data_IF_206559030471
#
_entry.id   IF_206559030471
#
_cell.length_a   1.000
_cell.length_b   1.000
_cell.length_c   1.000
_cell.angle_alpha   90.00
_cell.angle_beta   90.00
_cell.angle_gamma   90.00
#
_symmetry.space_group_name_H-M   'P 1'
#
loop_
_entity.id
_entity.type
_entity.pdbx_description
1 polymer ?
#
# COMPACT_ATOMS: atom_id res chain seq x y z
N UNK A 1 -54.33 -21.31 -32.45
CA UNK A 1 -53.90 -22.12 -32.38
C UNK A 1 -52.15 -21.16 -32.09
N UNK A 2 -52.20 -19.98 -33.06
CA UNK A 2 -50.62 -18.71 -33.03
C UNK A 2 -50.69 -18.08 -31.89
N UNK A 3 -52.37 -17.37 -32.05
CA UNK A 3 -52.40 -16.05 -30.94
C UNK A 3 -52.17 -16.36 -29.60
N UNK A 4 -51.91 -17.52 -28.85
CA UNK A 4 -51.86 -17.55 -27.66
C UNK A 4 -50.45 -17.96 -27.27
N UNK A 5 -49.93 -18.02 -28.12
CA UNK A 5 -47.46 -17.83 -27.82
C UNK A 5 -47.74 -16.36 -27.65
N UNK A 6 -48.17 -15.58 -28.39
CA UNK A 6 -47.81 -14.42 -28.64
C UNK A 6 -47.97 -13.35 -27.37
N UNK A 7 -49.09 -13.96 -26.35
CA UNK A 7 -49.22 -12.81 -25.01
C UNK A 7 -48.16 -13.66 -23.82
N UNK A 8 -47.33 -14.74 -23.78
CA UNK A 8 -46.76 -15.21 -22.80
C UNK A 8 -45.03 -14.29 -22.85
N UNK A 9 -45.34 -13.62 -24.22
CA UNK A 9 -43.68 -13.00 -24.53
C UNK A 9 -43.44 -11.71 -23.98
N UNK A 10 -44.09 -10.73 -23.88
CA UNK A 10 -44.44 -9.49 -23.54
C UNK A 10 -44.61 -9.19 -22.15
N UNK A 11 -44.74 -10.69 -21.47
CA UNK A 11 -44.94 -10.30 -19.39
C UNK A 11 -43.35 -10.51 -18.66
N UNK A 12 -42.48 -11.16 -19.58
CA UNK A 12 -41.24 -10.97 -19.12
C UNK A 12 -40.62 -9.71 -19.21
N UNK A 13 -40.63 -8.91 -20.48
CA UNK A 13 -39.35 -8.06 -20.36
C UNK A 13 -40.02 -6.74 -19.52
N UNK A 14 -41.83 -6.56 -19.11
CA UNK A 14 -42.09 -5.30 -18.47
C UNK A 14 -41.89 -5.88 -17.45
N UNK A 15 -41.35 -7.01 -16.39
CA UNK A 15 -41.28 -7.19 -15.25
C UNK A 15 -39.95 -7.11 -14.78
N UNK A 16 -38.73 -7.09 -16.00
CA UNK A 16 -37.32 -7.05 -15.95
C UNK A 16 -37.18 -5.29 -15.88
N UNK A 17 -38.06 -4.45 -16.41
CA UNK A 17 -37.63 -2.93 -16.34
C UNK A 17 -38.17 -2.44 -15.59
N UNK A 18 -39.60 -2.72 -14.49
CA UNK A 18 -39.65 -2.54 -13.13
C UNK A 18 -39.17 -2.87 -12.57
N UNK A 19 -38.20 -4.05 -12.28
CA UNK A 19 -37.17 -4.44 -11.32
C UNK A 19 -36.36 -3.50 -10.86
N UNK A 20 -35.53 -3.47 -12.57
CA UNK A 20 -34.34 -2.41 -12.84
C UNK A 20 -34.78 -0.90 -12.34
N UNK A 21 -35.77 -0.64 -12.24
CA UNK A 21 -36.36 1.11 -12.32
C UNK A 21 -36.56 1.15 -10.58
N UNK A 22 -37.06 0.56 -10.03
CA UNK A 22 -37.19 0.44 -8.34
C UNK A 22 -35.54 0.14 -7.85
N UNK A 23 -34.59 -0.60 -8.15
CA UNK A 23 -33.26 -0.84 -8.17
C UNK A 23 -32.14 0.46 -8.01
N UNK A 24 -32.45 1.58 -8.95
CA UNK A 24 -31.97 2.48 -9.37
C UNK A 24 -32.51 3.94 -8.87
N UNK A 25 -34.23 3.77 -8.40
CA UNK A 25 -34.59 4.57 -7.72
C UNK A 25 -33.99 4.14 -5.97
N UNK A 26 -34.25 3.19 -5.51
CA UNK A 26 -33.89 2.81 -4.10
C UNK A 26 -32.58 2.85 -3.85
N UNK A 27 -31.95 2.85 -4.97
CA UNK A 27 -29.89 1.83 -4.39
C UNK A 27 -29.03 2.78 -5.41
N UNK A 28 -29.61 3.37 -6.33
CA UNK A 28 -29.06 4.52 -7.97
C UNK A 28 -27.63 5.00 -6.84
N UNK A 29 -27.79 6.03 -5.72
CA UNK A 29 -26.55 6.25 -5.09
C UNK A 29 -25.42 5.28 -4.81
N UNK A 30 -26.21 3.82 -4.20
CA UNK A 30 -25.30 2.74 -4.21
C UNK A 30 -24.68 1.94 -5.08
N UNK A 31 -25.74 2.23 -6.38
CA UNK A 31 -24.60 2.19 -7.86
C UNK A 31 -24.02 2.67 -8.22
N UNK A 32 -23.47 3.59 -8.33
CA UNK A 32 -22.99 4.86 -8.16
C UNK A 32 -21.34 4.99 -7.88
N UNK A 33 -21.68 4.61 -6.60
CA UNK A 33 -20.18 4.40 -5.50
C UNK A 33 -19.93 2.82 -5.84
N UNK A 34 -20.37 1.98 -5.95
CA UNK A 34 -20.51 0.48 -6.70
C UNK A 34 -19.24 0.82 -7.90
N UNK A 35 -19.81 1.50 -8.98
CA UNK A 35 -19.73 1.39 -10.13
C UNK A 35 -18.05 2.56 -10.35
N UNK A 36 -18.37 3.60 -9.27
CA UNK A 36 -17.11 4.30 -9.12
C UNK A 36 -15.84 3.35 -8.73
N UNK A 37 -16.18 2.53 -7.31
CA UNK A 37 -14.98 1.69 -6.82
C UNK A 37 -14.74 0.91 -8.22
N UNK A 38 -15.65 0.20 -8.97
CA UNK A 38 -15.28 -0.78 -9.84
C UNK A 38 -14.32 -0.05 -10.74
N UNK A 39 -14.64 1.00 -11.30
CA UNK A 39 -13.91 2.10 -12.12
C UNK A 39 -12.72 2.14 -11.97
N UNK A 40 -12.49 2.32 -10.16
CA UNK A 40 -11.22 2.85 -9.99
C UNK A 40 -10.02 2.05 -9.70
N UNK A 41 -10.76 0.81 -9.23
CA UNK A 41 -10.23 -0.79 -9.14
C UNK A 41 -9.66 -1.17 -10.07
N UNK A 42 -10.26 -1.00 -11.36
CA UNK A 42 -9.96 -1.63 -12.56
C UNK A 42 -8.76 -0.68 -13.08
N UNK A 43 -8.97 0.75 -13.09
CA UNK A 43 -7.86 1.56 -13.76
C UNK A 43 -6.67 2.08 -12.83
N UNK A 44 -6.28 1.37 -11.26
CA UNK A 44 -5.56 1.45 -10.87
C UNK A 44 -5.03 -0.32 -10.49
N UNK A 45 -5.28 -1.13 -11.50
CA UNK A 45 -5.14 -2.48 -11.61
C UNK A 45 -3.84 -2.60 -12.39
N UNK A 46 -2.71 -2.90 -11.30
CA UNK A 46 -1.06 -3.11 -11.91
C UNK A 46 -0.29 -3.80 -11.41
N UNK A 47 0.93 -4.34 -12.31
CA UNK A 47 1.77 -4.63 -11.23
C UNK A 47 2.39 -4.18 -10.31
N UNK A 48 2.50 -4.47 -9.33
CA UNK A 48 3.05 -4.17 -7.91
C UNK A 48 4.15 -4.68 -7.19
N UNK A 49 5.03 -4.11 -6.53
CA UNK A 49 5.56 -5.17 -5.54
C UNK A 49 4.78 -5.62 -4.33
N UNK A 50 5.16 -6.66 -4.11
CA UNK A 50 4.04 -7.37 -2.84
C UNK A 50 4.17 -6.50 -1.57
N UNK A 51 2.91 -6.80 -1.08
CA UNK A 51 3.49 -6.10 0.44
C UNK A 51 4.32 -6.88 1.38
N UNK A 52 4.51 -5.57 2.22
CA UNK A 52 5.74 -6.63 3.15
C UNK A 52 5.94 -7.80 3.67
N UNK A 53 4.50 -8.76 3.83
CA UNK A 53 4.07 -10.21 4.49
C UNK A 53 4.46 -11.26 3.19
N UNK A 54 3.78 -10.66 1.80
CA UNK A 54 4.15 -11.43 0.67
C UNK A 54 5.60 -11.65 0.17
N UNK A 55 6.23 -10.24 0.31
CA UNK A 55 7.90 -10.20 0.26
C UNK A 55 8.39 -11.19 0.68
N UNK A 56 8.07 -10.84 2.03
CA UNK A 56 8.83 -11.40 3.26
C UNK A 56 9.10 -12.94 2.78
N UNK A 57 7.41 -13.87 2.83
CA UNK A 57 7.16 -14.97 2.30
C UNK A 57 7.91 -15.48 1.10
N UNK A 58 7.36 -14.55 0.03
CA UNK A 58 8.72 -15.26 -1.09
C UNK A 58 10.09 -15.12 -0.87
N UNK A 59 10.62 -14.35 0.06
CA UNK A 59 12.24 -14.57 -0.01
C UNK A 59 12.37 -15.74 0.71
N UNK A 60 11.96 -15.94 2.14
CA UNK A 60 11.74 -17.13 3.35
C UNK A 60 11.98 -18.44 2.05
N UNK A 61 10.80 -18.52 1.51
CA UNK A 61 10.73 -19.61 0.46
C UNK A 61 11.76 -19.46 -0.17
N UNK A 62 12.47 -19.03 -0.91
CA UNK A 62 13.72 -19.06 -1.76
C UNK A 62 14.74 -19.10 -0.88
N UNK A 63 15.08 -19.07 0.54
CA UNK A 63 15.89 -19.06 1.75
C UNK A 63 16.19 -20.12 1.56
N UNK A 64 14.96 -21.01 2.41
CA UNK A 64 14.74 -21.95 2.83
C UNK A 64 14.79 -23.19 1.68
N UNK A 65 15.23 -22.96 0.43
CA UNK A 65 15.99 -24.12 -0.53
C UNK A 65 17.12 -24.23 -0.86
N UNK A 66 18.01 -23.20 -0.05
CA UNK A 66 19.43 -23.78 -0.38
C UNK A 66 20.23 -23.44 1.53
N UNK A 67 20.91 -23.93 1.35
CA UNK A 67 21.80 -23.91 2.73
C UNK A 67 23.00 -22.90 2.80
N UNK A 68 22.78 -22.17 1.58
CA UNK A 68 24.04 -20.83 0.99
C UNK A 68 23.90 -20.11 2.19
N UNK A 69 25.12 -19.03 2.40
CA UNK A 69 25.00 -18.12 3.69
C UNK A 69 24.35 -16.94 2.52
N UNK A 70 23.54 -16.05 3.31
CA UNK A 70 22.66 -15.25 2.69
C UNK A 70 22.80 -13.77 3.00
N UNK A 71 23.11 -12.87 1.99
CA UNK A 71 23.04 -11.58 2.16
C UNK A 71 21.82 -10.77 2.36
N UNK A 72 21.49 -10.01 3.22
CA UNK A 72 19.88 -8.81 3.07
C UNK A 72 19.94 -8.14 2.60
N UNK A 73 19.70 -7.32 1.56
CA UNK A 73 19.83 -6.11 0.48
C UNK A 73 18.81 -5.53 0.73
N UNK A 74 18.81 -4.56 1.07
CA UNK A 74 17.61 -3.64 1.07
C UNK A 74 18.41 -1.56 1.08
N UNK A 75 17.03 -0.94 0.90
CA UNK A 75 17.15 0.46 0.39
C UNK A 75 16.89 1.03 1.92
N UNK A 76 17.28 2.31 1.92
CA UNK A 76 17.05 3.30 3.50
C UNK A 76 15.32 3.39 3.36
N UNK A 77 14.64 3.00 2.82
CA UNK A 77 13.13 3.15 3.50
C UNK A 77 12.69 2.64 4.14
N UNK A 78 11.80 3.10 5.01
CA UNK A 78 11.03 2.57 5.94
C UNK A 78 10.23 1.03 5.65
N UNK A 79 10.14 0.69 4.54
CA UNK A 79 8.99 -0.32 4.23
C UNK A 79 10.64 -1.65 4.14
N UNK A 80 11.73 -1.25 3.43
CA UNK A 80 12.87 -2.13 3.21
C UNK A 80 13.53 -2.81 4.62
N UNK A 81 13.30 -1.55 5.27
CA UNK A 81 13.90 -1.90 6.95
C UNK A 81 13.51 -2.91 7.56
N UNK A 82 11.83 -2.56 7.59
CA UNK A 82 10.92 -3.17 8.42
C UNK A 82 10.78 -4.91 7.51
N UNK A 83 11.14 -5.12 6.63
CA UNK A 83 11.23 -6.31 5.23
C UNK A 83 12.34 -7.23 6.12
N UNK A 84 13.85 -6.37 5.64
CA UNK A 84 14.98 -6.33 6.48
C UNK A 84 14.91 -7.61 7.92
N UNK A 85 14.51 -6.51 8.67
CA UNK A 85 14.04 -7.09 10.04
C UNK A 85 13.25 -7.96 10.57
N UNK A 86 12.42 -8.32 9.49
CA UNK A 86 11.26 -9.02 9.41
C UNK A 86 12.08 -10.91 8.95
N UNK A 87 12.92 -10.46 7.95
CA UNK A 87 13.80 -11.26 7.23
C UNK A 87 15.05 -12.33 8.38
N UNK A 88 15.15 -11.09 9.17
CA UNK A 88 16.72 -11.54 9.92
C UNK A 88 15.73 -11.91 11.06
N UNK A 89 14.67 -11.67 11.94
CA UNK A 89 14.10 -12.51 12.63
C UNK A 89 13.79 -13.76 12.43
N UNK A 90 13.63 -14.37 10.93
CA UNK A 90 13.02 -15.70 11.09
C UNK A 90 13.92 -16.22 9.96
N UNK A 91 14.94 -15.53 9.96
CA UNK A 91 16.18 -16.81 9.66
C UNK A 91 17.17 -16.77 10.30
N UNK A 92 17.97 -17.90 10.71
CA UNK A 92 18.88 -17.94 11.42
C UNK A 92 19.96 -17.07 11.63
N UNK A 93 20.73 -16.75 12.75
CA UNK A 93 21.52 -15.74 12.23
C UNK A 93 23.10 -16.70 11.59
N UNK A 94 22.92 -17.35 12.20
CA UNK A 94 24.35 -18.45 11.49
C UNK A 94 24.71 -18.29 10.00
N UNK A 95 23.25 -17.93 9.51
CA UNK A 95 23.37 -17.90 7.83
C UNK A 95 23.07 -16.59 7.20
N UNK A 96 22.91 -15.79 7.92
CA UNK A 96 23.02 -14.56 7.61
C UNK A 96 24.13 -13.75 7.94
N UNK A 97 25.13 -13.73 6.53
CA UNK A 97 26.60 -13.32 6.92
C UNK A 97 26.80 -11.90 6.38
N UNK A 98 25.84 -10.88 6.15
CA UNK A 98 26.20 -9.52 5.57
C UNK A 98 24.76 -8.79 5.66
N UNK A 99 24.30 -7.96 5.41
CA UNK A 99 23.35 -7.08 5.64
C UNK A 99 23.62 -5.79 5.21
N UNK A 100 22.75 -5.22 3.79
CA UNK A 100 23.15 -3.80 3.17
C UNK A 100 22.30 -3.43 3.56
N UNK A 101 22.17 -2.14 3.86
CA UNK A 101 20.77 -1.11 4.48
C UNK A 101 21.39 0.26 3.61
N UNK A 102 21.06 0.55 2.31
CA UNK A 102 21.71 1.87 1.86
C UNK A 102 21.20 1.57 0.20
N UNK A 103 22.23 2.84 -0.30
CA UNK A 103 22.06 2.94 -1.67
C UNK A 103 23.34 2.06 -2.70
N UNK A 104 23.04 1.87 -3.92
CA UNK A 104 24.02 1.15 -4.91
C UNK A 104 25.49 1.61 -4.74
N UNK A 105 25.84 2.38 -4.17
CA UNK A 105 27.34 2.77 -3.77
C UNK A 105 27.81 1.98 -2.53
N UNK A 106 26.82 1.86 -1.52
CA UNK A 106 27.27 0.70 -0.59
C UNK A 106 26.88 -0.20 -0.54
N UNK A 107 26.14 -0.85 -1.08
CA UNK A 107 26.06 -2.23 -1.76
C UNK A 107 27.40 -2.42 -2.75
N UNK A 108 28.01 -1.50 -3.28
CA UNK A 108 29.24 -2.08 -4.11
C UNK A 108 30.56 -2.00 -3.31
N UNK A 109 30.48 -0.85 -2.35
CA UNK A 109 31.64 -1.41 -1.34
C UNK A 109 31.43 -2.42 -0.48
N UNK A 110 30.49 -2.84 -0.24
CA UNK A 110 30.02 -3.90 0.55
C UNK A 110 30.56 -5.90 0.01
N UNK A 111 30.16 -5.51 -1.41
CA UNK A 111 30.62 -6.60 -2.50
C UNK A 111 31.82 -6.82 -2.58
N UNK A 112 32.55 -5.52 -2.95
CA UNK A 112 33.99 -5.23 -2.89
C UNK A 112 34.76 -6.02 -1.77
N UNK A 113 34.43 -5.59 -0.15
CA UNK A 113 35.09 -5.83 0.70
C UNK A 113 35.18 -7.55 0.88
N UNK A 114 34.08 -8.34 -0.07
CA UNK A 114 33.87 -9.86 0.07
C UNK A 114 35.67 -10.53 0.05
N UNK A 115 35.97 -10.94 1.26
CA UNK A 115 37.28 -12.18 0.87
C UNK A 115 37.15 -13.28 -0.31
N UNK A 116 38.17 -13.23 -1.02
CA UNK A 116 38.56 -13.62 -2.01
C UNK A 116 38.69 -15.57 -1.78
N UNK A 117 37.56 -16.20 -2.57
CA UNK A 117 37.60 -17.15 -1.48
C UNK A 117 36.52 -18.26 -0.93
N UNK A 118 35.60 -16.85 -0.51
CA UNK A 118 34.35 -17.12 0.36
C UNK A 118 33.47 -17.46 -0.19
N UNK A 119 32.60 -18.65 0.21
CA UNK A 119 31.43 -18.93 -0.87
C UNK A 119 30.06 -17.83 -0.94
N UNK A 120 29.43 -18.54 -2.20
CA UNK A 120 28.63 -17.24 -3.45
C UNK A 120 27.30 -17.05 -2.14
N UNK A 121 27.06 -15.98 -1.88
CA UNK A 121 26.08 -16.06 -1.15
C UNK A 121 24.93 -15.59 -2.34
N UNK A 122 23.42 -16.23 -1.38
CA UNK A 122 22.37 -16.15 -1.38
C UNK A 122 22.11 -14.51 -1.35
N UNK A 123 21.71 -13.65 -2.70
CA UNK A 123 21.00 -12.48 -1.85
C UNK A 123 19.81 -12.31 -2.03
N UNK A 124 19.07 -11.77 -1.07
CA UNK A 124 17.86 -11.85 -0.82
C UNK A 124 17.81 -10.01 -0.63
N UNK A 125 17.49 -9.70 -2.23
CA UNK A 125 17.17 -8.46 -2.21
C UNK A 125 15.68 -7.47 -1.75
N UNK A 126 15.37 -6.58 -1.52
CA UNK A 126 14.13 -5.71 -1.96
C UNK A 126 13.54 -5.70 -3.24
N UNK A 127 12.35 -5.06 -3.17
CA UNK A 127 12.16 -4.54 -4.62
C UNK A 127 12.76 -4.10 -5.34
N UNK A 128 13.26 -2.85 -4.33
CA UNK A 128 13.72 -1.76 -4.63
C UNK A 128 15.65 -1.53 -4.83
N UNK A 129 16.01 -2.81 -4.27
CA UNK A 129 17.43 -3.52 -4.28
C UNK A 129 17.91 -3.91 -5.19
N UNK A 130 16.71 -4.84 -6.02
CA UNK A 130 16.51 -5.48 -6.95
C UNK A 130 16.55 -4.95 -8.13
N UNK A 131 16.05 -3.62 -8.29
CA UNK A 131 16.26 -2.62 -9.56
C UNK A 131 17.77 -1.85 -9.41
N UNK A 132 18.56 -2.13 -8.83
CA UNK A 132 19.93 -1.72 -8.75
C UNK A 132 20.46 -2.42 -9.88
N UNK A 133 21.38 -1.55 -11.35
CA UNK A 133 22.09 -2.33 -12.15
C UNK A 133 23.16 -3.34 -11.46
N UNK A 134 23.98 -2.59 -10.14
CA UNK A 134 24.93 -3.02 -10.05
C UNK A 134 24.91 -4.75 -8.96
N UNK A 135 23.20 -4.70 -9.10
CA UNK A 135 22.89 -6.18 -8.47
C UNK A 135 22.48 -7.09 -9.78
N UNK A 136 22.29 -6.64 -11.13
CA UNK A 136 21.87 -7.07 -12.01
C UNK A 136 23.04 -7.64 -12.81
N UNK A 137 24.02 -6.75 -12.64
CA UNK A 137 25.30 -6.79 -13.25
C UNK A 137 26.56 -7.55 -12.30
N UNK A 138 26.32 -7.99 -11.29
CA UNK A 138 27.44 -8.36 -10.32
C UNK A 138 28.55 -9.21 -10.69
N UNK A 139 27.96 -10.58 -11.39
CA UNK A 139 28.39 -11.50 -12.25
C UNK A 139 29.55 -11.24 -12.82
N UNK A 140 29.21 -10.04 -13.59
CA UNK A 140 29.84 -9.35 -14.85
C UNK A 140 30.96 -8.51 -14.37
N UNK A 141 30.87 -7.91 -13.51
CA UNK A 141 31.53 -6.67 -13.06
C UNK A 141 32.44 -6.47 -12.20
N UNK A 142 31.71 -7.52 -11.36
CA UNK A 142 32.87 -8.07 -9.80
C UNK A 142 33.62 -9.69 -10.05
N UNK A 143 34.64 -9.48 -9.58
CA UNK A 143 35.66 -11.42 -9.74
C UNK A 143 35.19 -11.76 -8.96
N UNK A 144 34.72 -12.92 -8.80
CA UNK A 144 34.77 -13.89 -7.36
C UNK A 144 32.66 -13.43 -7.14
N UNK A 145 31.59 -13.21 -8.27
CA UNK A 145 30.33 -13.34 -7.65
C UNK A 145 29.96 -14.36 -8.69
N UNK A 146 30.90 -14.90 -10.02
CA UNK A 146 30.19 -16.01 -10.61
C UNK A 146 28.98 -16.81 -10.04
N UNK A 147 28.04 -17.18 -10.69
CA UNK A 147 27.36 -17.67 -10.08
C UNK A 147 26.20 -17.43 -8.94
N UNK A 148 26.24 -16.24 -8.52
CA UNK A 148 25.71 -15.46 -7.45
C UNK A 148 23.96 -15.85 -7.88
N UNK A 149 23.20 -15.95 -6.96
CA UNK A 149 22.12 -16.26 -6.81
C UNK A 149 20.97 -14.93 -6.39
N UNK A 150 20.36 -14.11 -6.88
CA UNK A 150 19.51 -12.92 -6.33
C UNK A 150 18.31 -13.48 -6.36
N UNK A 151 17.56 -13.34 -5.47
CA UNK A 151 15.79 -13.35 -5.16
C UNK A 151 15.55 -11.73 -4.83
N UNK A 152 14.67 -11.63 -5.63
CA UNK A 152 13.97 -10.61 -5.19
C UNK A 152 12.58 -10.66 -5.86
N UNK A 153 11.40 -9.92 -4.86
CA UNK A 153 10.15 -10.50 -4.99
C UNK A 153 8.93 -10.34 -5.75
N UNK A 154 8.42 -11.13 -6.45
CA UNK A 154 8.00 -10.98 -8.27
C UNK A 154 6.90 -10.17 -7.57
N UNK A 155 6.61 -9.02 -8.49
CA UNK A 155 5.58 -8.93 -8.45
C UNK A 155 4.23 -9.70 -8.89
N UNK A 156 3.29 -8.75 -8.24
CA UNK A 156 1.58 -9.25 -7.78
C UNK A 156 0.77 -8.08 -8.60
N UNK A 157 0.06 -8.81 -9.43
CA UNK A 157 -1.01 -8.09 -10.09
C UNK A 157 -2.08 -7.45 -8.89
N UNK A 158 -2.19 -6.39 -8.59
CA UNK A 158 -3.38 -5.77 -7.83
C UNK A 158 -3.85 -4.92 -7.82
N UNK A 159 -4.98 -4.42 -7.69
CA UNK A 159 -5.17 -2.77 -7.23
C UNK A 159 -4.71 -2.26 -6.44
N UNK A 160 -4.48 -0.71 -6.66
CA UNK A 160 -3.37 -0.19 -5.19
C UNK A 160 -4.35 0.49 -4.75
N UNK A 161 -6.07 0.56 -5.35
CA UNK A 161 -7.10 1.40 -4.31
C UNK A 161 -7.48 0.42 -3.28
N UNK A 162 -7.49 -0.65 -3.61
CA UNK A 162 -7.89 -2.17 -2.56
C UNK A 162 -6.32 -2.12 -1.85
N UNK A 163 -5.21 -1.67 -1.11
CA UNK A 163 -4.88 -1.66 -0.76
C UNK A 163 -4.76 -1.46 0.97
N UNK A 164 -4.94 -2.40 1.54
CA UNK A 164 -5.36 -2.27 3.26
C UNK A 164 -4.67 -0.26 3.56
N UNK A 165 -3.53 0.06 3.30
CA UNK A 165 -2.97 1.39 3.65
C UNK A 165 -3.55 2.01 3.21
N UNK A 166 -4.46 2.26 1.78
CA UNK A 166 -5.18 3.02 1.08
C UNK A 166 -6.38 3.15 1.88
N UNK A 167 -7.08 2.21 1.95
CA UNK A 167 -8.49 1.90 2.94
C UNK A 167 -8.52 2.47 3.87
N UNK A 168 -7.22 2.68 4.67
CA UNK A 168 -7.55 2.86 5.97
C UNK A 168 -7.13 4.66 5.88
N UNK A 169 -6.40 4.97 5.22
CA UNK A 169 -5.98 6.37 5.15
C UNK A 169 -7.29 7.36 4.41
N UNK A 170 -8.23 6.06 3.36
CA UNK A 170 -9.37 7.23 3.18
C UNK A 170 -10.53 7.40 4.00
N UNK A 171 -10.38 5.93 5.45
CA UNK A 171 -11.40 5.99 6.44
C UNK A 171 -10.92 7.16 6.62
N UNK A 172 -9.71 7.34 7.37
CA UNK A 172 -9.34 8.37 8.29
C UNK A 172 -9.81 9.68 7.98
N UNK A 173 -9.74 10.10 6.21
CA UNK A 173 -9.95 11.61 5.88
C UNK A 173 -11.56 11.42 5.85
N UNK A 174 -12.16 10.53 5.85
CA UNK A 174 -13.86 10.84 5.96
C UNK A 174 -13.76 10.72 7.28
N UNK A 175 -13.87 9.95 8.27
CA UNK A 175 -13.72 10.41 9.59
C UNK A 175 -14.21 11.83 9.97
N UNK A 176 -13.06 12.53 9.68
CA UNK A 176 -13.63 14.07 9.93
C UNK A 176 -15.09 14.63 9.19
N UNK A 177 -14.61 14.22 8.27
CA UNK A 177 -16.10 14.86 6.82
C UNK A 177 -17.26 14.13 7.69
N UNK A 178 -17.44 12.93 8.19
CA UNK A 178 -18.52 12.29 8.19
C UNK A 178 -18.82 12.76 9.88
N UNK A 179 -18.05 13.18 10.76
CA UNK A 179 -18.42 13.93 12.28
C UNK A 179 -18.94 14.77 11.94
N UNK A 180 -18.31 16.33 11.10
CA UNK A 180 -18.79 17.33 10.59
C UNK A 180 -20.29 16.85 9.98
N UNK A 181 -20.63 16.35 9.31
CA UNK A 181 -21.79 15.87 8.00
C UNK A 181 -22.94 15.55 9.39
N UNK A 182 -22.57 14.57 10.39
CA UNK A 182 -23.47 14.17 11.43
C UNK A 182 -23.95 15.48 11.90
N UNK A 183 -22.80 16.42 12.52
CA UNK A 183 -23.10 17.32 13.51
C UNK A 183 -24.46 18.50 12.41
N UNK A 184 -23.87 18.60 11.61
CA UNK A 184 -24.51 19.46 10.61
C UNK A 184 -26.39 18.98 10.50
N UNK A 185 -26.75 17.07 10.10
CA UNK A 185 -27.77 16.77 9.76
C UNK A 185 -28.95 17.35 10.82
N UNK A 186 -28.02 17.02 12.44
CA UNK A 186 -28.65 17.19 13.29
C UNK A 186 -29.30 18.53 13.66
N UNK A 187 -28.44 19.54 13.12
CA UNK A 187 -29.16 20.88 13.05
C UNK A 187 -29.86 21.39 12.10
N UNK A 188 -29.81 20.41 11.03
CA UNK A 188 -31.05 20.73 9.80
C UNK A 188 -32.13 20.11 10.08
N UNK A 189 -31.93 18.78 11.06
CA UNK A 189 -33.56 18.27 11.71
C UNK A 189 -34.14 18.77 12.70
N UNK A 190 -33.72 19.94 13.42
CA UNK A 190 -34.25 20.56 14.20
C UNK A 190 -34.51 22.11 13.66
N UNK A 191 -34.55 22.10 12.40
CA UNK A 191 -34.86 23.75 11.48
C UNK A 191 -34.51 24.70 11.80
N UNK A 192 -32.72 24.22 11.96
CA UNK A 192 -31.39 25.26 12.01
C UNK A 192 -30.71 25.43 10.77
N UNK A 193 -30.55 26.48 10.57
CA UNK A 193 -29.23 26.59 9.93
C UNK A 193 -28.09 27.30 10.22
N UNK A 194 -26.66 26.23 10.24
CA UNK A 194 -25.73 26.33 10.96
C UNK A 194 -24.64 26.67 9.84
N UNK A 195 -24.87 28.40 10.01
CA UNK A 195 -23.41 28.92 9.07
C UNK A 195 -22.05 29.41 10.01
N UNK A 196 -22.51 28.31 11.66
CA UNK A 196 -21.37 28.54 12.39
C UNK A 196 -20.26 27.38 11.93
N UNK A 197 -20.39 26.22 11.26
CA UNK A 197 -19.47 24.80 11.03
C UNK A 197 -17.80 25.93 10.72
N UNK A 198 -17.77 26.10 9.75
CA UNK A 198 -16.47 26.50 9.68
C UNK A 198 -15.49 27.70 10.36
N UNK A 199 -16.38 28.93 10.62
CA UNK A 199 -15.71 29.62 11.98
C UNK A 199 -15.38 28.64 12.94
N UNK A 200 -16.38 27.68 13.17
CA UNK A 200 -15.76 27.08 14.40
C UNK A 200 -14.51 25.66 14.60
N UNK A 201 -14.57 25.12 12.60
CA UNK A 201 -13.30 24.42 12.14
C UNK A 201 -12.01 25.64 12.23
N UNK A 202 -12.11 26.50 12.04
CA UNK A 202 -11.04 27.97 11.83
C UNK A 202 -10.68 27.93 13.17
N UNK A 203 -11.07 27.88 14.27
CA UNK A 203 -11.28 28.29 15.14
C UNK A 203 -10.38 26.97 16.27
N UNK A 204 -10.67 26.39 16.17
CA UNK A 204 -10.43 24.65 16.71
C UNK A 204 -9.16 24.80 15.88
N UNK A 205 -8.55 25.09 14.54
CA UNK A 205 -7.24 25.08 14.22
C UNK A 205 -6.53 25.91 14.29
N UNK A 206 -7.09 27.01 15.03
CA UNK A 206 -6.13 28.14 15.51
C UNK A 206 -5.62 27.98 16.76
N UNK A 207 -6.66 27.33 17.79
CA UNK A 207 -6.62 26.94 18.78
C UNK A 207 -5.82 26.11 19.14
N UNK A 208 -5.59 24.68 18.07
CA UNK A 208 -4.49 23.66 18.14
C UNK A 208 -3.53 24.09 17.48
N UNK A 209 -3.21 24.47 16.71
CA UNK A 209 -1.74 25.52 16.64
C UNK A 209 -1.05 26.25 17.56
N UNK A 210 -1.44 27.47 18.08
CA UNK A 210 -1.58 27.83 19.21
C UNK A 210 -0.89 27.47 20.44
N UNK A 211 -1.84 25.94 20.77
CA UNK A 211 -1.38 25.25 21.74
C UNK A 211 -0.43 24.43 21.87
N UNK A 212 0.23 23.80 20.40
CA UNK A 212 1.14 22.95 20.09
C UNK A 212 1.99 23.73 19.76
N UNK A 213 2.23 25.52 19.48
CA UNK A 213 3.43 25.88 19.57
C UNK A 213 3.75 26.58 21.05
N UNK A 214 2.98 26.41 22.03
CA UNK A 214 3.02 26.90 23.61
C UNK A 214 3.68 25.74 23.90
N UNK A 215 3.20 24.66 24.04
CA UNK A 215 3.23 23.94 25.30
C UNK A 215 4.09 22.66 24.60
N UNK A 216 4.11 22.57 23.21
CA UNK A 216 5.54 21.70 22.55
C UNK A 216 7.08 22.34 22.45
N UNK A 217 7.11 23.31 22.97
CA UNK A 217 8.34 24.06 23.01
C UNK A 217 8.91 24.50 21.82
N UNK A 218 7.93 24.86 20.99
CA UNK A 218 8.43 25.08 19.37
C UNK A 218 7.78 23.95 18.61
N UNK A 219 7.42 24.53 17.35
CA UNK A 219 7.33 23.19 16.40
C UNK A 219 8.41 23.01 15.67
N UNK A 220 8.76 21.14 16.06
CA UNK A 220 9.82 20.69 15.18
C UNK A 220 8.87 20.37 13.76
N UNK A 221 9.00 20.33 12.59
CA UNK A 221 8.13 20.48 11.70
C UNK A 221 8.09 19.03 11.71
N UNK A 222 8.00 18.34 12.32
CA UNK A 222 7.41 17.16 12.30
C UNK A 222 6.27 16.65 13.15
N UNK A 223 6.07 17.42 13.82
CA UNK A 223 4.33 17.59 14.13
C UNK A 223 3.33 18.07 13.59
N UNK A 224 3.82 18.64 12.68
CA UNK A 224 2.90 19.42 11.63
C UNK A 224 2.72 18.52 10.47
N UNK A 225 3.32 17.41 10.16
CA UNK A 225 3.42 16.88 9.26
C UNK A 225 2.20 15.42 9.52
N UNK A 226 2.20 15.87 11.29
CA UNK A 226 1.10 14.62 11.58
C UNK A 226 -0.05 14.96 11.64
N UNK A 227 -0.52 16.28 11.84
CA UNK A 227 -1.57 16.96 12.39
C UNK A 227 -2.24 17.81 10.72
N UNK A 228 -1.47 18.03 10.04
CA UNK A 228 -1.53 18.59 8.43
C UNK A 228 -1.64 17.94 7.38
N UNK A 229 -2.63 16.41 7.80
CA UNK A 229 -3.47 15.80 6.94
C UNK A 229 -4.58 15.04 7.69
#
# INVERSE_FOLDING_TARGET
MAEMQQGARHSHLGRVSTWWRSLITDYGMALVLFGMIATLTGLTWKRQPPGLEGAAEQLLAVAQRTDRPIWLVGSTSEEDRRLIDRLRGAIPASRVTKMVLGGPPDFRRAAQERPAGAPTPLLLCSSQAGGWSIVSELAERLPGWEGVEVAVPKEVSGSSFLKRENLINVANQITVIAMVAIGMTLVILTGGIDLSVGSLIALSAVVACQGIAKFAGGVDATWLAVVGW
#
